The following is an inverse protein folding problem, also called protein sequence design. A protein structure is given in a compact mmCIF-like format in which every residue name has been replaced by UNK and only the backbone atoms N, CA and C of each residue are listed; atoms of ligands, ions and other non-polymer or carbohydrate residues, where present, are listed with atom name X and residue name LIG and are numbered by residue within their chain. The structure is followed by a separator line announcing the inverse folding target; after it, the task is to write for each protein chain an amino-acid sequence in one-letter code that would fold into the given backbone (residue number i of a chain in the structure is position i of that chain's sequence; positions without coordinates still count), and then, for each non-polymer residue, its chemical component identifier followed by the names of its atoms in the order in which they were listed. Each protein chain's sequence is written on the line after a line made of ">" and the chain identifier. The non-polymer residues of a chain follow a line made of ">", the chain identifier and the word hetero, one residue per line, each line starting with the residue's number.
data_IF_278192957584
#
_entry.id   IF_278192957584
#
_cell.length_a   1.000
_cell.length_b   1.000
_cell.length_c   1.000
_cell.angle_alpha   90.00
_cell.angle_beta   90.00
_cell.angle_gamma   90.00
#
_symmetry.space_group_name_H-M   'P 1'
#
loop_
_entity.id
_entity.type
_entity.pdbx_description
1 polymer ?
#
# COMPACT_ATOMS: atom_id res chain seq x y z
N UNK A 1 39.21 48.99 12.97
CA UNK A 1 38.92 48.16 14.07
C UNK A 1 38.57 47.19 13.13
N UNK A 2 39.36 46.05 13.29
CA UNK A 2 39.41 44.97 12.36
C UNK A 2 37.88 43.86 13.31
N UNK A 3 37.17 43.57 12.18
CA UNK A 3 36.15 42.10 13.07
C UNK A 3 36.27 41.18 12.24
N UNK A 4 37.31 40.00 12.12
CA UNK A 4 37.17 38.90 11.58
C UNK A 4 36.57 38.19 11.11
N UNK A 5 35.97 37.49 10.10
CA UNK A 5 35.13 36.40 9.91
C UNK A 5 36.12 35.38 9.60
N UNK A 6 35.13 34.64 10.46
CA UNK A 6 35.90 33.31 10.66
C UNK A 6 34.84 32.11 8.80
N UNK A 7 35.64 32.00 8.35
CA UNK A 7 35.53 31.01 6.99
C UNK A 7 34.88 29.50 7.83
N UNK A 8 34.27 29.15 7.20
CA UNK A 8 33.88 27.47 7.20
C UNK A 8 34.93 26.82 7.49
N UNK A 9 35.86 26.13 8.38
CA UNK A 9 36.85 25.04 8.43
C UNK A 9 36.33 23.94 7.84
N UNK A 10 36.83 23.85 6.66
CA UNK A 10 37.37 22.70 5.67
C UNK A 10 37.49 21.49 6.10
N UNK A 11 36.38 20.67 6.16
CA UNK A 11 36.56 19.17 6.72
C UNK A 11 37.86 18.51 6.20
N UNK A 12 38.92 18.55 6.22
CA UNK A 12 40.21 17.41 5.76
C UNK A 12 39.36 15.67 5.21
N UNK A 13 39.68 14.77 4.59
CA UNK A 13 38.95 13.94 4.31
C UNK A 13 39.02 12.60 4.98
N UNK A 14 40.01 12.95 5.89
CA UNK A 14 40.59 11.42 6.69
C UNK A 14 39.96 11.26 8.37
N UNK A 15 38.49 11.90 8.57
CA UNK A 15 37.97 10.87 9.82
C UNK A 15 37.59 9.59 9.68
N UNK A 16 37.88 8.87 10.40
CA UNK A 16 37.18 7.46 10.69
C UNK A 16 35.62 7.53 11.12
N UNK A 17 35.22 6.17 10.68
CA UNK A 17 33.64 6.26 10.82
C UNK A 17 33.41 6.46 12.32
N UNK A 18 33.79 5.93 13.54
CA UNK A 18 33.93 6.02 14.91
C UNK A 18 33.36 7.33 14.85
N UNK A 19 34.73 8.48 14.61
CA UNK A 19 34.68 9.78 14.45
C UNK A 19 33.59 10.90 14.00
N UNK A 20 32.94 10.06 12.92
CA UNK A 20 32.27 10.59 12.31
C UNK A 20 30.54 10.69 12.96
N UNK A 21 30.56 8.92 13.58
CA UNK A 21 29.64 9.22 14.58
C UNK A 21 29.19 9.45 15.82
N UNK A 22 30.73 9.75 16.60
CA UNK A 22 30.57 10.57 17.71
C UNK A 22 30.53 11.81 17.36
N UNK A 23 30.81 12.91 15.99
CA UNK A 23 30.72 13.75 15.47
C UNK A 23 29.20 14.18 15.11
N UNK A 24 28.60 13.28 14.65
CA UNK A 24 27.23 13.28 14.31
C UNK A 24 25.92 13.46 15.60
N UNK A 25 26.44 12.51 16.76
CA UNK A 25 25.88 12.15 18.18
C UNK A 25 26.28 14.01 19.12
N UNK A 26 27.22 14.37 18.59
CA UNK A 26 28.15 15.54 19.10
C UNK A 26 26.89 16.70 18.76
N UNK A 27 26.71 17.30 17.28
CA UNK A 27 25.71 17.89 16.54
C UNK A 27 24.36 17.48 17.10
N UNK A 28 23.79 16.54 17.23
CA UNK A 28 22.16 16.21 17.62
C UNK A 28 22.75 16.78 19.12
N UNK A 29 23.50 16.58 20.08
CA UNK A 29 23.14 16.93 21.15
C UNK A 29 23.46 18.60 21.26
N UNK A 30 23.76 19.14 20.53
CA UNK A 30 24.14 20.33 20.88
C UNK A 30 23.18 21.17 19.84
N UNK A 31 22.74 21.14 19.17
CA UNK A 31 20.78 21.19 18.44
C UNK A 31 20.34 20.90 19.77
N UNK A 32 19.55 20.07 20.59
CA UNK A 32 19.39 19.68 21.78
C UNK A 32 19.66 21.25 22.72
N UNK A 33 20.53 21.49 22.85
CA UNK A 33 20.84 22.17 23.90
C UNK A 33 20.46 23.75 23.51
N UNK A 34 21.11 23.81 21.90
CA UNK A 34 20.05 25.30 21.86
C UNK A 34 18.99 25.42 21.40
N UNK A 35 18.54 24.82 21.52
CA UNK A 35 17.07 24.53 21.77
C UNK A 35 16.33 25.09 22.89
N UNK A 36 16.97 24.79 24.32
CA UNK A 36 16.81 24.90 25.43
C UNK A 36 17.13 26.13 25.80
N UNK A 37 17.88 27.52 25.26
CA UNK A 37 18.22 28.86 25.67
C UNK A 37 17.51 29.56 25.24
N UNK A 38 16.08 30.50 24.77
CA UNK A 38 15.81 31.03 23.98
C UNK A 38 14.25 31.17 25.09
N UNK A 39 14.52 31.34 26.39
CA UNK A 39 13.10 31.10 27.52
C UNK A 39 13.59 32.02 28.79
N UNK A 40 14.29 32.93 29.07
CA UNK A 40 14.23 33.74 30.17
C UNK A 40 14.27 34.54 30.16
N UNK A 41 13.08 35.78 30.70
CA UNK A 41 12.83 36.88 32.08
C UNK A 41 11.34 37.34 32.31
N UNK A 42 11.11 36.52 33.57
CA UNK A 42 10.20 37.57 34.17
C UNK A 42 8.60 37.76 34.59
N UNK A 43 7.78 37.48 35.44
CA UNK A 43 7.36 36.47 36.24
C UNK A 43 6.34 36.19 36.87
N UNK A 44 5.59 34.66 37.27
CA UNK A 44 4.33 34.77 38.11
C UNK A 44 3.54 35.77 37.97
N UNK A 45 2.53 34.38 37.97
CA UNK A 45 1.15 34.34 38.72
C UNK A 45 -0.12 33.55 38.01
N UNK A 46 -0.65 32.40 39.25
CA UNK A 46 -1.95 32.04 39.63
C UNK A 46 -3.08 31.37 38.19
N UNK A 47 -3.23 30.01 38.14
CA UNK A 47 -4.50 29.21 38.34
C UNK A 47 -4.84 29.34 37.02
N UNK A 48 -5.82 28.68 36.68
CA UNK A 48 -7.01 27.97 35.55
C UNK A 48 -6.90 28.01 34.36
N UNK A 49 -6.97 26.36 33.56
CA UNK A 49 -7.88 26.09 32.33
C UNK A 49 -6.99 26.59 30.79
N UNK A 50 -6.72 25.52 30.18
CA UNK A 50 -7.27 25.15 28.60
C UNK A 50 -5.95 24.32 27.85
N UNK A 51 -6.78 24.05 27.03
CA UNK A 51 -6.43 22.84 26.30
C UNK A 51 -4.76 23.48 25.27
N UNK A 52 -4.20 22.34 24.91
CA UNK A 52 -3.23 22.36 23.67
C UNK A 52 -2.41 20.89 23.32
N UNK A 53 -3.45 20.24 22.61
CA UNK A 53 -3.03 19.31 21.43
C UNK A 53 -1.91 19.45 20.67
N UNK A 54 -0.65 18.71 21.08
CA UNK A 54 0.48 18.15 20.48
C UNK A 54 0.37 17.35 19.45
N UNK A 55 0.03 17.70 17.49
CA UNK A 55 -0.09 16.82 17.00
C UNK A 55 1.73 16.49 16.23
N UNK A 56 2.27 15.52 16.21
CA UNK A 56 3.06 14.96 15.30
C UNK A 56 2.40 13.70 14.42
N UNK A 57 2.42 13.85 13.34
CA UNK A 57 1.15 12.73 12.88
C UNK A 57 1.83 12.50 11.24
N UNK A 58 2.83 11.70 11.16
CA UNK A 58 3.36 11.57 10.44
C UNK A 58 3.18 9.68 9.37
N UNK A 59 2.27 9.32 10.11
CA UNK A 59 1.56 7.73 9.78
C UNK A 59 0.36 7.91 9.24
N UNK A 60 -0.21 7.60 7.99
CA UNK A 60 -1.52 7.72 7.56
C UNK A 60 -2.30 6.81 8.86
N UNK A 61 -2.68 8.14 9.61
CA UNK A 61 -4.30 7.52 10.92
C UNK A 61 -5.63 6.84 9.93
N UNK A 62 -5.47 5.78 9.97
CA UNK A 62 -7.20 5.32 9.66
C UNK A 62 -7.96 5.81 11.05
N UNK A 63 -7.57 7.00 11.44
CA UNK A 63 -8.36 7.72 12.96
C UNK A 63 -9.46 8.43 12.35
N UNK A 64 -10.12 8.58 11.19
CA UNK A 64 -10.97 8.82 10.34
C UNK A 64 -12.09 8.34 9.88
N UNK A 65 -12.42 6.45 10.26
CA UNK A 65 -13.83 6.43 10.47
C UNK A 65 -14.14 7.59 11.37
N UNK A 66 -15.11 8.17 10.72
CA UNK A 66 -16.30 8.79 11.52
C UNK A 66 -17.49 8.04 11.40
N UNK A 67 -17.19 6.89 11.48
CA UNK A 67 -18.43 6.08 12.41
C UNK A 67 -17.60 5.51 13.40
N UNK A 68 -17.45 6.77 14.49
CA UNK A 68 -17.40 6.23 15.56
C UNK A 68 -18.88 6.02 16.56
N UNK A 69 -19.24 4.28 16.62
CA UNK A 69 -20.11 3.99 17.10
C UNK A 69 -20.51 3.91 18.63
N UNK A 70 -19.17 4.88 18.92
CA UNK A 70 -19.52 5.45 20.63
C UNK A 70 -20.19 6.96 20.24
N UNK A 71 -19.97 7.60 19.52
CA UNK A 71 -20.24 8.94 19.07
C UNK A 71 -22.13 8.55 18.83
N UNK A 72 -21.79 7.80 17.96
CA UNK A 72 -23.62 7.26 17.22
C UNK A 72 -24.33 6.47 18.26
N UNK A 73 -24.14 5.77 19.07
CA UNK A 73 -24.49 5.14 20.50
C UNK A 73 -24.56 6.27 21.43
N UNK A 74 -23.81 6.77 21.97
CA UNK A 74 -24.05 8.13 22.58
C UNK A 74 -24.85 9.19 21.98
N UNK A 75 -24.66 9.64 20.99
CA UNK A 75 -26.04 10.69 19.95
C UNK A 75 -27.31 9.54 20.39
N UNK A 76 -27.20 8.36 20.12
CA UNK A 76 -28.41 7.53 20.39
C UNK A 76 -29.09 7.65 21.70
N UNK A 77 -28.13 7.44 22.75
CA UNK A 77 -28.59 7.24 24.33
C UNK A 77 -29.20 8.76 24.64
N UNK A 78 -28.20 9.62 24.02
CA UNK A 78 -28.59 11.11 24.06
C UNK A 78 -29.92 11.41 23.38
N UNK A 79 -30.40 10.93 22.60
CA UNK A 79 -31.85 11.01 21.90
C UNK A 79 -32.85 10.38 22.88
N UNK A 80 -32.72 9.22 23.22
CA UNK A 80 -33.01 8.21 23.88
C UNK A 80 -33.63 9.35 25.59
N UNK A 81 -32.42 9.74 26.34
CA UNK A 81 -32.05 10.26 27.54
C UNK A 81 -33.10 11.75 27.12
N UNK A 82 -33.31 12.47 26.30
CA UNK A 82 -33.99 13.50 25.78
C UNK A 82 -35.39 13.41 25.55
N UNK A 83 -35.81 12.03 25.31
CA UNK A 83 -37.14 11.58 24.98
C UNK A 83 -37.63 10.85 26.58
N UNK A 84 -36.55 10.61 27.33
CA UNK A 84 -36.90 10.46 29.24
C UNK A 84 -37.01 11.52 30.03
N UNK A 85 -36.85 12.97 29.81
CA UNK A 85 -36.17 14.16 30.24
C UNK A 85 -37.73 15.20 29.65
N UNK A 86 -38.57 14.80 29.58
CA UNK A 86 -40.12 15.40 29.07
C UNK A 86 -40.85 14.91 29.54
N UNK A 87 -41.71 14.49 30.95
CA UNK A 87 -42.92 14.62 30.75
C UNK A 87 -43.95 16.26 30.99
N UNK A 88 -44.98 15.82 30.57
CA UNK A 88 -46.04 16.74 30.20
C UNK A 88 -46.07 17.66 29.25
N UNK A 89 -47.19 17.21 28.36
CA UNK A 89 -48.21 17.95 28.33
C UNK A 89 -49.62 16.94 27.61
N UNK A 90 -50.56 17.15 27.06
CA UNK A 90 -51.39 16.36 27.18
C UNK A 90 -52.24 16.39 25.79
N UNK A 91 -52.82 15.21 25.50
CA UNK A 91 -54.20 15.25 24.59
C UNK A 91 -54.47 15.76 23.02
N UNK A 92 -53.72 14.84 22.30
CA UNK A 92 -55.33 13.83 21.00
C UNK A 92 -55.67 13.29 20.19
N UNK A 93 -56.52 12.32 20.33
CA UNK A 93 -56.70 11.15 19.79
C UNK A 93 -56.78 11.60 18.33
N UNK A 94 -56.53 10.92 16.94
CA UNK A 94 -56.87 10.40 16.21
C UNK A 94 -56.23 9.30 15.70
N UNK A 95 -57.70 7.96 15.99
CA UNK A 95 -57.48 6.92 15.51
C UNK A 95 -58.43 6.57 14.23
N UNK A 96 -57.66 6.04 13.06
CA UNK A 96 -58.01 5.87 12.21
C UNK A 96 -57.41 4.37 11.42
N UNK A 97 -58.17 2.85 10.57
CA UNK A 97 -57.95 2.18 10.74
C UNK A 97 -56.70 1.30 10.28
N UNK A 98 -56.53 -0.56 9.81
CA UNK A 98 -55.84 -0.75 9.15
C UNK A 98 -56.46 -1.31 7.71
N UNK A 99 -55.59 -1.05 6.46
CA UNK A 99 -56.57 -1.58 5.38
C UNK A 99 -55.25 -2.68 5.20
N UNK A 100 -56.40 -3.58 4.83
CA UNK A 100 -56.15 -5.05 4.34
C UNK A 100 -55.31 -5.54 3.15
N UNK A 101 -55.03 -6.47 3.61
CA UNK A 101 -54.20 -7.49 2.50
C UNK A 101 -54.94 -7.99 1.17
N UNK A 102 -54.47 -7.98 -0.07
CA UNK A 102 -55.11 -8.67 -0.79
C UNK A 102 -54.20 -8.84 -1.65
N UNK A 103 -53.82 -10.32 -2.14
CA UNK A 103 -53.12 -10.92 -3.05
C UNK A 103 -53.90 -11.01 -4.36
N UNK A 104 -53.78 -10.66 -5.81
CA UNK A 104 -53.94 -12.12 -6.41
C UNK A 104 -53.20 -12.62 -7.69
N UNK A 105 -52.38 -14.17 -7.33
CA UNK A 105 -52.51 -14.93 -8.66
C UNK A 105 -51.73 -14.57 -9.84
N UNK A 106 -50.97 -15.36 -9.83
CA UNK A 106 -49.77 -16.07 -11.14
C UNK A 106 -50.61 -16.43 -12.45
N UNK A 107 -50.24 -16.67 -13.51
CA UNK A 107 -50.27 -17.23 -14.30
C UNK A 107 -48.99 -18.51 -15.48
N UNK A 108 -49.50 -19.50 -14.39
CA UNK A 108 -48.51 -20.52 -14.95
C UNK A 108 -48.68 -20.58 -16.03
N UNK A 109 -47.47 -20.59 -16.99
CA UNK A 109 -46.97 -21.26 -18.62
C UNK A 109 -45.10 -22.12 -18.29
N UNK A 110 -45.92 -23.08 -18.29
CA UNK A 110 -45.02 -24.70 -18.56
C UNK A 110 -44.48 -24.20 -20.00
N UNK A 111 -42.83 -24.53 -19.72
CA UNK A 111 -42.53 -24.64 -21.08
C UNK A 111 -41.41 -25.07 -20.52
N UNK A 112 -41.12 -26.65 -20.85
CA UNK A 112 -40.11 -27.48 -20.96
C UNK A 112 -39.28 -27.16 -22.11
N UNK A 113 -37.77 -26.41 -21.72
CA UNK A 113 -37.17 -26.37 -22.66
C UNK A 113 -35.97 -26.69 -21.97
N UNK A 114 -35.77 -28.16 -22.63
CA UNK A 114 -34.70 -29.21 -22.28
C UNK A 114 -33.05 -28.60 -22.53
N UNK A 115 -32.40 -28.47 -20.69
CA UNK A 115 -31.33 -27.86 -20.28
C UNK A 115 -30.33 -29.10 -21.45
N UNK A 116 -29.89 -28.37 -22.78
CA UNK A 116 -28.79 -28.49 -23.17
C UNK A 116 -27.69 -27.09 -22.87
N UNK A 117 -27.41 -27.59 -21.45
CA UNK A 117 -26.20 -26.46 -21.28
C UNK A 117 -25.02 -26.59 -21.94
N UNK A 118 -25.13 -25.63 -23.16
CA UNK A 118 -24.10 -25.59 -24.51
C UNK A 118 -22.72 -24.48 -23.10
N UNK A 119 -21.75 -25.36 -22.50
CA UNK A 119 -20.62 -24.44 -21.39
C UNK A 119 -20.02 -23.77 -22.17
N UNK A 120 -20.68 -22.95 -21.78
CA UNK A 120 -19.86 -21.44 -22.13
C UNK A 120 -18.27 -21.38 -21.47
N UNK A 121 -17.42 -21.11 -21.78
CA UNK A 121 -16.11 -21.42 -20.30
C UNK A 121 -16.50 -19.57 -20.11
N UNK A 122 -16.60 -19.80 -18.55
CA UNK A 122 -16.62 -18.93 -17.68
C UNK A 122 -15.47 -17.80 -17.93
N UNK A 123 -16.12 -16.70 -19.26
CA UNK A 123 -14.97 -16.08 -19.58
C UNK A 123 -14.56 -15.02 -18.70
N UNK A 124 -14.04 -14.20 -18.31
CA UNK A 124 -13.47 -13.68 -17.52
C UNK A 124 -13.02 -12.66 -17.72
N UNK A 125 -12.93 -11.06 -17.66
CA UNK A 125 -12.34 -9.98 -18.38
C UNK A 125 -10.59 -10.36 -19.11
N UNK A 126 -10.18 -10.29 -17.69
CA UNK A 126 -8.58 -10.22 -18.03
C UNK A 126 -7.80 -11.66 -17.57
N UNK A 127 -8.39 -12.60 -18.51
CA UNK A 127 -7.79 -14.07 -18.18
C UNK A 127 -6.19 -14.06 -18.05
N UNK A 128 -5.56 -13.08 -18.92
CA UNK A 128 -3.46 -13.41 -19.24
C UNK A 128 -3.35 -11.72 -18.56
N UNK A 129 -4.28 -11.32 -17.60
CA UNK A 129 -3.65 -10.19 -17.28
C UNK A 129 -3.90 -8.73 -18.21
N UNK A 130 -3.65 -7.61 -17.41
CA UNK A 130 -3.74 -6.26 -18.29
C UNK A 130 -2.97 -4.97 -17.58
N UNK A 131 -2.43 -4.54 -18.35
CA UNK A 131 -1.87 -2.99 -17.65
C UNK A 131 -2.87 -2.05 -17.62
N UNK A 132 -3.34 -0.93 -16.93
CA UNK A 132 -4.22 0.06 -17.54
C UNK A 132 -3.41 1.12 -16.79
N UNK A 133 -3.62 2.54 -17.33
CA UNK A 133 -3.20 3.82 -16.46
C UNK A 133 -5.08 4.09 -15.65
N UNK A 134 -5.08 4.69 -14.82
CA UNK A 134 -6.09 4.87 -13.95
C UNK A 134 -6.37 6.64 -15.18
N UNK A 135 -7.81 6.63 -14.99
CA UNK A 135 -8.12 7.36 -15.84
C UNK A 135 -8.14 8.94 -15.01
N UNK A 136 -7.99 9.98 -16.18
CA UNK A 136 -7.68 11.16 -15.46
C UNK A 136 -8.66 12.63 -15.85
N UNK A 137 -9.00 12.77 -15.08
CA UNK A 137 -9.93 14.23 -15.55
C UNK A 137 -9.72 15.06 -16.36
N UNK A 138 -10.33 15.53 -17.03
CA UNK A 138 -9.73 16.51 -17.99
C UNK A 138 -8.82 15.88 -19.29
N UNK A 139 -8.78 14.63 -19.01
CA UNK A 139 -7.74 14.17 -20.32
C UNK A 139 -9.02 13.34 -21.14
N UNK A 140 -8.30 13.18 -22.50
CA UNK A 140 -9.66 12.29 -23.06
C UNK A 140 -9.17 10.67 -22.82
N UNK A 141 -10.13 9.88 -23.01
CA UNK A 141 -10.55 9.08 -22.28
C UNK A 141 -9.95 7.77 -23.55
N UNK A 142 -8.86 6.76 -23.66
CA UNK A 142 -8.47 5.55 -24.35
C UNK A 142 -8.69 3.92 -23.55
N UNK A 143 -8.63 3.07 -24.29
CA UNK A 143 -8.81 2.12 -24.10
C UNK A 143 -7.53 1.32 -22.96
N UNK A 144 -6.82 2.11 -22.79
CA UNK A 144 -5.81 2.16 -21.78
C UNK A 144 -5.94 2.49 -20.42
N UNK A 145 -7.13 3.28 -20.39
CA UNK A 145 -7.64 4.06 -18.58
C UNK A 145 -8.49 3.02 -18.09
N UNK A 146 -8.43 3.20 -16.78
CA UNK A 146 -9.53 2.47 -15.48
C UNK A 146 -9.99 3.23 -14.93
N UNK A 147 -10.85 3.14 -14.50
CA UNK A 147 -11.22 3.44 -13.02
C UNK A 147 -11.95 2.73 -12.10
N UNK A 148 -11.90 3.46 -10.90
CA UNK A 148 -11.60 2.38 -9.59
C UNK A 148 -12.93 1.10 -9.53
N UNK A 149 -14.06 1.69 -10.19
CA UNK A 149 -15.36 1.36 -9.84
C UNK A 149 -15.30 0.27 -10.99
N UNK A 150 -14.28 0.45 -12.59
CA UNK A 150 -14.43 -0.84 -13.48
C UNK A 150 -13.74 -2.06 -12.64
N UNK A 151 -12.68 -1.81 -12.10
CA UNK A 151 -12.09 -2.40 -11.42
C UNK A 151 -12.87 -3.47 -10.27
N UNK A 152 -13.26 -2.32 -9.26
CA UNK A 152 -13.85 -2.91 -8.12
C UNK A 152 -15.53 -4.18 -8.45
N UNK A 153 -16.12 -3.26 -9.55
CA UNK A 153 -17.68 -3.84 -10.11
C UNK A 153 -18.54 -4.28 -8.48
N UNK A 154 -18.54 -3.00 -7.77
CA UNK A 154 -19.24 -3.59 -7.05
C UNK A 154 -20.47 -3.66 -6.57
N UNK A 155 -21.20 -3.86 -7.66
CA UNK A 155 -22.67 -4.56 -7.83
C UNK A 155 -22.69 -6.37 -7.49
N UNK A 156 -21.00 -6.95 -8.08
CA UNK A 156 -20.93 -7.87 -8.16
C UNK A 156 -20.13 -8.03 -6.92
N UNK A 157 -19.40 -7.48 -5.90
CA UNK A 157 -18.17 -7.99 -5.25
C UNK A 157 -18.67 -8.50 -4.09
N UNK A 158 -18.21 -9.61 -3.58
CA UNK A 158 -18.59 -10.79 -2.37
C UNK A 158 -17.68 -10.15 -0.83
N UNK A 159 -16.53 -9.92 -1.47
CA UNK A 159 -15.19 -9.87 -0.64
C UNK A 159 -14.25 -9.05 -1.52
N UNK A 160 -13.20 -8.27 -0.30
CA UNK A 160 -12.19 -7.37 -0.66
C UNK A 160 -11.07 -7.58 0.45
N UNK A 161 -9.86 -7.95 -0.22
CA UNK A 161 -8.96 -7.71 0.82
C UNK A 161 -7.85 -6.99 -0.03
N UNK A 162 -8.23 -5.50 0.70
CA UNK A 162 -7.07 -4.36 0.06
C UNK A 162 -6.10 -4.22 0.85
N UNK A 163 -4.57 -3.52 0.86
CA UNK A 163 -3.42 -2.59 1.02
C UNK A 163 -3.48 -1.56 0.46
N UNK A 164 -3.36 -0.38 1.11
CA UNK A 164 -2.67 0.37 0.55
C UNK A 164 -1.78 1.02 1.44
N UNK A 165 -0.82 2.41 1.35
CA UNK A 165 -0.19 3.46 2.27
C UNK A 165 -0.99 4.41 2.87
N UNK A 166 -2.28 5.48 1.56
CA UNK A 166 -3.18 6.13 2.22
C UNK A 166 -4.42 5.43 1.70
N UNK A 167 -5.44 6.14 2.37
CA UNK A 167 -6.79 5.78 2.33
C UNK A 167 -7.60 6.93 2.94
N UNK A 168 -8.77 7.15 1.88
CA UNK A 168 -9.87 7.94 2.44
C UNK A 168 -11.15 7.23 2.26
N UNK A 169 -11.31 6.72 3.65
CA UNK A 169 -12.48 6.18 3.99
C UNK A 169 -13.94 6.43 3.42
N UNK A 170 -14.37 8.04 3.56
CA UNK A 170 -15.69 7.85 2.69
C UNK A 170 -15.27 7.69 1.73
N UNK A 171 -14.07 8.34 0.36
CA UNK A 171 -13.94 7.76 -0.91
C UNK A 171 -14.26 6.33 -1.12
N UNK A 172 -13.05 5.62 -0.29
CA UNK A 172 -13.77 4.41 -0.48
C UNK A 172 -14.20 3.29 0.19
N UNK A 173 -15.69 3.97 1.03
CA UNK A 173 -16.82 3.47 1.03
C UNK A 173 -18.17 3.72 -0.23
N UNK A 174 -17.97 5.40 -0.95
CA UNK A 174 -18.63 4.80 -1.63
C UNK A 174 -18.30 4.49 -2.86
N UNK A 175 -16.99 3.35 -3.07
CA UNK A 175 -17.02 2.54 -3.94
C UNK A 175 -17.24 1.57 -4.06
N UNK A 176 -17.60 0.53 -3.20
CA UNK A 176 -17.75 -0.35 -2.61
C UNK A 176 -20.04 -0.51 -2.30
N UNK A 177 -20.93 -1.71 -2.24
CA UNK A 177 -21.94 -2.01 -1.17
C UNK A 177 -21.55 -2.35 -0.34
N UNK A 178 -21.39 -2.03 0.91
CA UNK A 178 -21.53 -2.47 2.25
C UNK A 178 -22.00 -3.17 2.80
N UNK A 179 -23.53 -3.65 2.29
CA UNK A 179 -24.38 -4.76 2.33
C UNK A 179 -23.87 -6.04 1.56
N UNK A 180 -23.42 -6.36 0.67
CA UNK A 180 -22.69 -7.39 -0.04
C UNK A 180 -21.09 -7.62 0.01
N UNK A 181 -20.51 -6.69 0.17
CA UNK A 181 -18.85 -6.57 0.44
C UNK A 181 -18.67 -7.02 1.79
N UNK A 182 -17.69 -7.79 1.84
CA UNK A 182 -16.89 -7.91 3.36
C UNK A 182 -15.44 -7.47 3.10
N UNK A 183 -14.76 -6.53 3.63
CA UNK A 183 -13.57 -6.36 3.44
C UNK A 183 -13.11 -6.65 4.19
N UNK A 184 -11.37 -7.30 3.79
CA UNK A 184 -10.13 -7.20 4.62
C UNK A 184 -9.26 -6.60 4.34
N UNK A 185 -9.00 -5.21 5.54
CA UNK A 185 -8.29 -4.12 5.26
C UNK A 185 -6.66 -4.84 5.78
N UNK A 186 -5.71 -4.96 5.05
CA UNK A 186 -3.79 -4.65 5.11
C UNK A 186 -3.79 -3.48 5.94
N UNK A 187 -3.58 -3.21 7.07
CA UNK A 187 -3.38 -1.88 7.64
C UNK A 187 -1.98 -1.86 8.51
N UNK A 188 -1.76 -0.74 8.14
CA UNK A 188 -0.54 -0.45 9.01
C UNK A 188 -0.76 0.00 10.76
N UNK A 189 -0.57 -0.30 11.52
CA UNK A 189 -0.67 0.49 12.91
C UNK A 189 0.61 0.30 14.14
N UNK A 190 0.91 1.34 14.51
CA UNK A 190 1.96 1.65 14.85
C UNK A 190 2.58 0.82 16.27
N UNK A 191 1.06 0.12 16.98
CA UNK A 191 0.79 0.08 18.33
C UNK A 191 -0.48 -1.02 18.57
N UNK A 192 -0.05 -1.96 19.48
CA UNK A 192 -1.28 -2.51 20.12
C UNK A 192 -2.94 -1.68 20.20
N UNK A 193 -2.05 -0.93 21.22
CA UNK A 193 -3.43 0.43 21.65
C UNK A 193 -4.05 0.53 19.78
N UNK A 194 -3.49 1.11 19.33
CA UNK A 194 -4.04 1.40 17.67
C UNK A 194 -4.95 0.66 17.14
N UNK A 195 -4.37 -0.98 17.13
CA UNK A 195 -4.60 -2.12 16.66
C UNK A 195 -5.85 -2.58 17.51
N UNK A 196 -5.89 -1.79 18.75
CA UNK A 196 -7.64 -2.69 19.19
C UNK A 196 -8.26 -1.69 18.89
N UNK A 197 -7.98 -0.61 19.40
CA UNK A 197 -8.92 0.80 18.92
C UNK A 197 -9.43 0.71 17.44
N UNK A 198 -8.61 0.32 16.26
CA UNK A 198 -9.02 0.54 15.12
C UNK A 198 -10.26 -1.13 14.88
N UNK A 199 -9.72 -1.83 15.52
CA UNK A 199 -10.56 -3.59 15.58
C UNK A 199 -11.97 -3.11 16.32
N UNK A 200 -12.29 -2.17 17.32
CA UNK A 200 -13.03 -1.60 18.22
C UNK A 200 -13.70 -0.86 17.10
N UNK A 201 -13.63 -0.24 16.80
CA UNK A 201 -14.28 0.57 15.94
C UNK A 201 -15.09 0.40 14.49
N UNK A 202 -14.47 -1.26 14.10
CA UNK A 202 -14.45 -1.32 12.85
C UNK A 202 -16.16 -1.51 12.34
N UNK A 203 -16.73 -1.33 11.79
CA UNK A 203 -18.10 -1.18 11.13
C UNK A 203 -17.97 -2.86 10.98
N UNK A 204 -19.50 -3.65 10.79
CA UNK A 204 -19.74 -5.11 10.22
C UNK A 204 -19.88 -5.12 9.17
N UNK A 205 -18.83 -6.70 8.92
CA UNK A 205 -18.54 -6.67 7.56
C UNK A 205 -17.11 -6.14 6.70
N UNK A 206 -16.56 -5.73 8.19
CA UNK A 206 -14.91 -4.80 7.82
C UNK A 206 -14.25 -5.32 9.07
N UNK A 207 -12.68 -6.43 8.67
CA UNK A 207 -11.46 -7.05 9.23
C UNK A 207 -10.54 -6.06 9.03
N UNK A 208 -9.50 -5.91 10.04
CA UNK A 208 -8.63 -5.74 9.87
C UNK A 208 -7.63 -6.59 10.03
N UNK A 209 -6.05 -6.85 9.19
CA UNK A 209 -4.65 -7.48 9.36
C UNK A 209 -3.64 -6.21 9.63
N UNK A 210 -3.02 -6.54 10.56
CA UNK A 210 -1.85 -5.91 10.53
C UNK A 210 -0.35 -6.44 10.77
N UNK A 211 0.01 -6.33 9.03
CA UNK A 211 1.70 -6.95 9.27
C UNK A 211 2.49 -6.57 10.47
N UNK A 212 3.26 -7.49 10.56
CA UNK A 212 4.63 -7.15 11.30
C UNK A 212 5.32 -6.58 10.44
N UNK A 213 5.98 -5.02 11.54
CA UNK A 213 6.68 -4.25 10.54
C UNK A 213 8.73 -3.96 10.97
N UNK A 214 8.52 -4.82 12.35
CA UNK A 214 10.07 -5.28 12.60
C UNK A 214 11.06 -3.97 11.98
N UNK A 215 10.92 -3.00 12.78
CA UNK A 215 12.10 -2.06 12.48
C UNK A 215 11.25 -0.53 11.82
N UNK A 216 12.17 0.55 11.76
CA UNK A 216 11.49 1.34 10.48
C UNK A 216 11.46 0.67 9.38
N UNK A 217 10.02 1.54 8.58
CA UNK A 217 9.41 1.36 8.01
C UNK A 217 8.08 1.88 7.43
N UNK A 218 7.70 1.20 6.13
CA UNK A 218 6.41 1.67 5.75
C UNK A 218 5.31 0.68 5.12
N UNK A 219 4.59 0.01 5.20
CA UNK A 219 3.42 -0.82 4.72
C UNK A 219 2.83 -0.02 3.37
N UNK A 220 3.35 -0.03 2.36
CA UNK A 220 3.63 0.37 1.20
C UNK A 220 2.91 -0.65 0.32
N UNK A 221 2.76 -1.80 0.65
CA UNK A 221 1.96 -2.60 -0.58
C UNK A 221 0.58 -2.20 -0.91
N UNK A 222 0.78 -2.14 -2.37
CA UNK A 222 -1.15 -1.68 -2.97
C UNK A 222 -1.44 -3.13 -3.65
N UNK A 223 -2.24 -3.96 -2.89
CA UNK A 223 -2.87 -5.16 -3.52
C UNK A 223 -4.28 -5.21 -3.57
N UNK A 224 -5.04 -5.63 -4.21
CA UNK A 224 -6.94 -5.83 -4.01
C UNK A 224 -6.80 -7.37 -4.52
N UNK A 225 -7.09 -8.16 -3.61
CA UNK A 225 -7.74 -9.22 -3.99
C UNK A 225 -9.39 -9.25 -4.08
N UNK A 226 -9.63 -9.11 -5.09
CA UNK A 226 -11.70 -9.11 -5.23
C UNK A 226 -12.03 -10.23 -5.56
N UNK A 227 -13.33 -10.94 -4.72
CA UNK A 227 -13.92 -12.27 -5.20
C UNK A 227 -15.26 -11.86 -5.51
N UNK A 228 -15.68 -12.62 -6.78
CA UNK A 228 -16.85 -12.42 -7.19
C UNK A 228 -17.60 -13.59 -7.62
N UNK A 229 -18.34 -14.13 -7.85
CA UNK A 229 -19.04 -15.33 -7.51
C UNK A 229 -18.21 -16.32 -8.87
N UNK A 230 -17.98 -16.26 -9.65
CA UNK A 230 -17.36 -16.63 -10.78
C UNK A 230 -16.01 -16.56 -10.92
N UNK A 231 -15.19 -15.74 -10.04
CA UNK A 231 -13.83 -15.22 -10.35
C UNK A 231 -12.94 -14.55 -9.21
N UNK A 232 -12.05 -14.97 -9.19
CA UNK A 232 -11.29 -13.77 -8.13
C UNK A 232 -10.19 -13.24 -8.90
N UNK A 233 -10.10 -11.72 -9.03
CA UNK A 233 -9.51 -10.73 -9.22
C UNK A 233 -8.22 -10.56 -8.34
N UNK A 234 -6.78 -9.92 -9.33
CA UNK A 234 -5.92 -10.15 -8.16
C UNK A 234 -5.35 -8.57 -8.92
N UNK A 235 -5.39 -7.38 -7.89
CA UNK A 235 -4.81 -6.02 -9.08
C UNK A 235 -3.65 -5.52 -8.18
N UNK A 236 -2.54 -5.38 -8.61
CA UNK A 236 -1.72 -4.59 -8.11
C UNK A 236 -1.67 -3.66 -8.76
N UNK A 237 -2.09 -2.10 -8.04
CA UNK A 237 -2.12 -1.02 -8.68
C UNK A 237 -0.77 -0.01 -8.00
N UNK A 238 -0.43 0.97 -8.40
CA UNK A 238 0.88 2.05 -7.93
C UNK A 238 -0.40 3.18 -7.03
N UNK A 239 -1.54 3.00 -7.45
CA UNK A 239 -2.34 4.48 -6.76
C UNK A 239 -2.63 3.60 -5.12
N UNK A 240 -2.41 4.93 -4.60
CA UNK A 240 -3.10 4.98 -3.32
C UNK A 240 -5.06 4.79 -3.28
N UNK A 241 -5.74 4.19 -2.13
CA UNK A 241 -7.66 4.03 -1.85
C UNK A 241 -7.38 5.54 -1.84
N UNK A 242 -7.25 6.49 -2.68
CA UNK A 242 -7.74 8.07 -2.22
C UNK A 242 -8.29 8.64 -3.62
N UNK A 243 -8.99 9.55 -3.79
CA UNK A 243 -9.75 10.25 -5.12
C UNK A 243 -8.75 10.52 -6.15
N UNK A 244 -7.61 11.36 -5.98
CA UNK A 244 -6.55 11.96 -6.90
C UNK A 244 -5.86 10.85 -7.63
N UNK A 245 -5.55 10.06 -6.65
CA UNK A 245 -4.94 8.44 -7.36
C UNK A 245 -5.22 7.80 -8.34
N UNK A 246 -6.49 8.04 -8.66
CA UNK A 246 -7.16 7.56 -9.52
C UNK A 246 -7.73 8.33 -10.46
N UNK A 247 -7.59 9.67 -10.23
CA UNK A 247 -7.38 10.50 -11.46
C UNK A 247 -8.46 11.56 -10.81
N UNK A 248 -9.88 11.21 -10.33
CA UNK A 248 -10.97 12.32 -10.12
C UNK A 248 -10.50 13.96 -10.35
N UNK A 249 -9.40 14.25 -9.37
CA UNK A 249 -8.69 15.05 -9.55
C UNK A 249 -8.21 15.83 -11.22
N UNK A 250 -7.64 15.05 -11.66
CA UNK A 250 -6.66 14.99 -13.08
C UNK A 250 -5.60 15.66 -12.50
N UNK A 251 -4.81 15.55 -11.97
CA UNK A 251 -3.38 15.38 -11.37
C UNK A 251 -2.20 14.59 -11.28
N UNK A 252 -2.79 13.66 -11.14
CA UNK A 252 -1.90 12.39 -11.28
C UNK A 252 -2.76 11.30 -12.32
N UNK A 253 -1.32 10.33 -12.37
CA UNK A 253 -1.53 9.03 -13.15
C UNK A 253 -0.79 8.45 -12.36
N UNK A 254 -1.77 7.10 -12.42
CA UNK A 254 -0.68 5.98 -11.81
C UNK A 254 -1.23 4.59 -12.79
N UNK A 255 -0.35 3.94 -12.51
CA UNK A 255 -0.49 2.32 -13.17
C UNK A 255 -0.90 1.37 -12.44
N UNK A 256 -1.99 0.10 -13.57
CA UNK A 256 -2.76 -0.61 -12.38
C UNK A 256 -2.42 -2.17 -13.34
N UNK A 257 -1.76 -3.22 -12.80
CA UNK A 257 -1.89 -3.93 -13.24
C UNK A 257 -3.22 -5.16 -12.83
N UNK A 258 -3.73 -5.83 -13.64
CA UNK A 258 -4.93 -6.79 -13.33
C UNK A 258 -5.44 -7.80 -13.66
N UNK A 259 -5.35 -9.32 -13.40
CA UNK A 259 -5.50 -10.33 -13.74
C UNK A 259 -6.72 -10.84 -13.24
N UNK A 260 -7.68 -11.47 -13.92
CA UNK A 260 -8.48 -12.54 -13.45
C UNK A 260 -8.63 -14.20 -13.38
N UNK A 261 -8.85 -14.58 -12.59
CA UNK A 261 -8.41 -15.98 -12.48
C UNK A 261 -10.50 -16.67 -12.30
N UNK A 262 -10.54 -17.48 -13.12
CA UNK A 262 -11.82 -18.00 -12.97
C UNK A 262 -12.02 -19.22 -11.94
N UNK A 263 -12.82 -19.30 -11.30
CA UNK A 263 -13.23 -20.55 -10.30
C UNK A 263 -13.06 -21.93 -10.79
N UNK A 264 -12.89 -22.88 -10.14
CA UNK A 264 -12.87 -24.15 -10.90
C UNK A 264 -14.12 -24.67 -9.90
N UNK A 265 -14.54 -25.54 -10.98
CA UNK A 265 -15.43 -26.36 -10.63
C UNK A 265 -15.37 -27.34 -9.79
N UNK A 266 -14.54 -27.72 -9.58
CA UNK A 266 -13.51 -28.89 -8.76
C UNK A 266 -12.56 -28.68 -8.21
N UNK A 267 -12.38 -28.35 -7.30
CA UNK A 267 -10.97 -27.58 -6.53
C UNK A 267 -9.99 -28.66 -6.22
N UNK A 268 -10.39 -30.21 -6.59
CA UNK A 268 -9.14 -31.24 -7.31
C UNK A 268 -8.57 -31.14 -8.01
N UNK A 269 -8.81 -30.11 -8.80
CA UNK A 269 -8.09 -29.98 -10.05
C UNK A 269 -7.08 -28.63 -10.44
N UNK A 270 -7.40 -28.08 -8.47
CA UNK A 270 -6.21 -27.32 -8.80
C UNK A 270 -4.69 -27.50 -9.03
N UNK A 271 -3.73 -26.52 -9.85
CA UNK A 271 -2.32 -26.62 -9.89
C UNK A 271 -1.95 -25.66 -9.59
N UNK A 272 -0.87 -25.77 -8.44
CA UNK A 272 -0.26 -24.47 -8.10
C UNK A 272 0.81 -23.75 -9.07
N UNK A 273 0.69 -22.76 -9.15
CA UNK A 273 1.84 -22.30 -9.85
C UNK A 273 2.86 -21.33 -9.44
N UNK A 274 3.79 -21.11 -9.91
CA UNK A 274 4.68 -20.14 -9.54
C UNK A 274 4.30 -19.10 -8.53
N UNK A 275 3.62 -18.19 -9.17
CA UNK A 275 2.65 -17.39 -9.12
C UNK A 275 1.45 -17.17 -7.69
N UNK A 276 1.18 -18.31 -7.70
CA UNK A 276 0.26 -18.63 -6.50
C UNK A 276 0.76 -18.87 -5.45
N UNK A 277 1.96 -19.52 -5.19
CA UNK A 277 2.87 -20.30 -5.05
C UNK A 277 3.38 -18.73 -3.75
N UNK A 278 3.29 -17.63 -4.57
CA UNK A 278 4.37 -16.55 -3.96
C UNK A 278 3.06 -15.71 -3.45
N UNK A 279 2.41 -15.93 -4.05
CA UNK A 279 0.92 -14.46 -3.83
C UNK A 279 0.69 -15.23 -1.81
N UNK A 280 0.22 -17.01 -2.40
CA UNK A 280 0.56 -17.11 -0.90
C UNK A 280 0.89 -17.20 0.20
N UNK A 281 2.38 -17.04 -0.16
CA UNK A 281 3.19 -16.59 0.99
C UNK A 281 3.09 -15.29 1.17
N UNK A 282 3.15 -14.21 0.65
CA UNK A 282 2.60 -12.80 1.20
C UNK A 282 1.89 -12.86 1.90
N UNK A 283 0.76 -13.39 1.84
CA UNK A 283 -0.89 -13.16 2.53
C UNK A 283 -0.11 -13.85 3.61
N UNK A 284 -0.11 -14.76 3.65
CA UNK A 284 0.55 -16.17 5.06
C UNK A 284 1.74 -14.94 5.86
N UNK A 285 2.53 -14.09 5.02
CA UNK A 285 3.53 -13.54 5.67
C UNK A 285 2.69 -11.90 6.31
N UNK A 286 1.85 -11.53 5.85
CA UNK A 286 0.69 -10.13 6.15
C UNK A 286 0.04 -10.50 7.08
N UNK A 287 0.44 -11.78 7.63
CA UNK A 287 -0.77 -12.33 9.12
C UNK A 287 -2.76 -13.03 8.12
N UNK A 288 -2.51 -12.44 6.75
CA UNK A 288 -4.24 -13.08 6.06
C UNK A 288 -3.93 -14.69 6.61
N UNK A 289 -5.41 -14.74 7.52
CA UNK A 289 -6.04 -15.96 7.86
C UNK A 289 -5.93 -17.09 6.76
N UNK A 290 -4.83 -18.28 7.46
CA UNK A 290 -5.58 -19.24 6.46
C UNK A 290 -6.57 -19.70 5.64
N UNK A 291 -7.83 -19.84 6.38
CA UNK A 291 -8.69 -20.17 5.30
C UNK A 291 -8.88 -19.23 4.04
N UNK A 292 -8.08 -18.14 4.33
CA UNK A 292 -8.33 -16.93 2.88
C UNK A 292 -7.02 -17.23 1.90
N UNK A 293 -6.07 -17.50 2.60
CA UNK A 293 -4.72 -17.86 1.32
C UNK A 293 -5.29 -19.91 0.85
N UNK A 294 -5.94 -20.09 1.58
CA UNK A 294 -6.09 -21.62 1.56
C UNK A 294 -7.21 -21.80 0.00
N UNK A 295 -8.01 -20.63 0.35
CA UNK A 295 -9.35 -20.83 -0.95
C UNK A 295 -8.55 -20.22 -2.29
N UNK A 296 -7.42 -19.64 -2.39
CA UNK A 296 -6.80 -19.16 -3.40
C UNK A 296 -6.94 -20.88 -4.66
N UNK A 297 -6.50 -21.89 -4.11
CA UNK A 297 -7.17 -23.19 -4.47
C UNK A 297 -8.38 -23.74 -5.22
N UNK A 298 -8.77 -22.74 -4.49
CA UNK A 298 -10.42 -22.63 -5.41
C UNK A 298 -10.49 -22.03 -7.36
N UNK A 299 -9.20 -21.73 -7.34
CA UNK A 299 -9.16 -20.27 -8.68
C UNK A 299 -8.49 -21.20 -9.36
N UNK A 300 -8.36 -20.97 -11.29
CA UNK A 300 -7.37 -21.56 -11.74
C UNK A 300 -6.07 -20.07 -12.06
N UNK A 301 -4.99 -20.83 -11.88
CA UNK A 301 -3.86 -19.67 -12.00
C UNK A 301 -3.33 -20.25 -13.16
N UNK A 302 -3.42 -21.53 -14.13
CA UNK A 302 -3.18 -21.77 -15.03
C UNK A 302 -2.50 -20.75 -16.36
N UNK A 303 -3.18 -19.29 -16.65
CA UNK A 303 -2.61 -18.21 -17.67
C UNK A 303 -1.51 -17.33 -16.54
N UNK A 304 -0.44 -17.66 -15.30
CA UNK A 304 0.35 -17.04 -14.88
C UNK A 304 1.43 -17.55 -15.16
N UNK A 305 1.82 -18.31 -16.11
CA UNK A 305 3.12 -19.56 -16.34
C UNK A 305 4.17 -18.35 -16.70
N UNK A 306 3.84 -16.87 -17.04
CA UNK A 306 4.80 -15.81 -17.77
C UNK A 306 4.77 -15.17 -17.02
N UNK A 307 4.40 -15.01 -16.14
CA UNK A 307 3.98 -13.69 -14.85
C UNK A 307 4.86 -13.74 -13.09
N UNK A 308 5.75 -13.72 -12.89
CA UNK A 308 6.44 -13.80 -11.69
C UNK A 308 5.86 -12.44 -10.34
N UNK A 309 5.87 -13.05 -9.32
CA UNK A 309 4.97 -12.42 -8.17
C UNK A 309 6.55 -11.62 -7.19
N UNK A 310 6.60 -11.17 -7.21
CA UNK A 310 7.75 -10.10 -6.41
C UNK A 310 7.48 -8.99 -5.28
N UNK A 311 7.81 -9.92 -3.97
CA UNK A 311 7.32 -8.98 -2.77
C UNK A 311 8.26 -8.77 -1.92
N UNK A 312 8.39 -7.73 -0.91
CA UNK A 312 8.83 -7.10 0.41
C UNK A 312 8.25 -7.60 1.48
N UNK A 313 8.44 -8.32 2.43
CA UNK A 313 8.58 -8.25 3.74
C UNK A 313 9.20 -7.78 4.66
N UNK A 314 9.55 -6.94 5.94
CA UNK A 314 10.53 -6.49 6.76
C UNK A 314 10.53 -7.45 8.12
N UNK A 315 12.03 -7.11 8.10
CA UNK A 315 12.82 -8.20 8.99
C UNK A 315 14.21 -8.23 8.61
N UNK A 316 15.17 -9.70 8.84
CA UNK A 316 15.88 -10.52 8.74
C UNK A 316 15.88 -11.50 7.95
N UNK A 317 16.07 -11.66 6.94
CA UNK A 317 15.72 -12.99 6.10
C UNK A 317 16.97 -13.91 6.03
N UNK A 318 16.85 -15.14 6.14
CA UNK A 318 18.28 -16.37 5.84
C UNK A 318 17.55 -17.36 5.33
N UNK A 319 18.60 -18.31 5.00
CA UNK A 319 18.29 -19.27 4.28
C UNK A 319 17.69 -19.42 2.93
N UNK A 320 16.45 -19.84 2.56
CA UNK A 320 15.80 -20.05 1.40
C UNK A 320 14.66 -18.66 1.14
N UNK A 321 14.49 -17.54 2.50
CA UNK A 321 13.88 -16.58 2.73
C UNK A 321 14.73 -15.20 2.14
N UNK A 322 16.30 -15.83 1.87
CA UNK A 322 16.92 -14.27 1.48
C UNK A 322 17.16 -14.31 -0.13
N UNK A 323 16.56 -15.60 -0.58
CA UNK A 323 16.31 -15.59 -1.83
C UNK A 323 15.07 -15.08 -2.68
N UNK A 324 14.23 -14.85 -1.39
CA UNK A 324 12.36 -15.06 -2.37
C UNK A 324 12.26 -13.13 -2.07
N UNK A 325 13.00 -12.29 -1.21
CA UNK A 325 11.73 -11.25 -0.63
C UNK A 325 13.14 -9.97 -1.88
N UNK A 326 12.66 -8.99 -2.11
CA UNK A 326 13.26 -7.62 -2.46
C UNK A 326 13.68 -8.06 -3.41
N UNK A 327 14.74 -7.43 -3.72
CA UNK A 327 15.54 -7.89 -5.17
C UNK A 327 16.22 -9.49 -5.34
N UNK A 328 16.54 -10.00 -4.39
CA UNK A 328 16.89 -11.20 -3.99
C UNK A 328 15.73 -12.41 -4.65
N UNK A 329 14.93 -11.66 -4.59
CA UNK A 329 13.04 -12.50 -4.96
C UNK A 329 13.12 -12.25 -6.53
N UNK A 330 13.56 -10.80 -6.86
CA UNK A 330 13.18 -10.58 -8.18
C UNK A 330 14.50 -11.26 -8.77
N UNK A 331 15.76 -11.47 -8.44
CA UNK A 331 16.73 -12.82 -9.64
C UNK A 331 16.23 -13.85 -9.70
N UNK A 332 16.01 -14.32 -8.47
CA UNK A 332 15.09 -15.62 -8.44
C UNK A 332 13.79 -15.49 -9.61
N UNK A 333 13.02 -14.83 -9.27
CA UNK A 333 12.20 -15.00 -10.43
C UNK A 333 12.40 -14.74 -11.60
N UNK A 334 13.45 -13.78 -11.85
CA UNK A 334 14.05 -13.58 -13.65
C UNK A 334 14.29 -14.99 -14.32
N UNK A 335 15.17 -15.61 -13.47
CA UNK A 335 15.60 -17.06 -13.35
C UNK A 335 14.45 -17.87 -13.75
N UNK A 336 13.83 -17.94 -12.69
CA UNK A 336 12.49 -19.09 -12.81
C UNK A 336 11.78 -18.91 -13.81
N UNK A 337 11.47 -17.86 -14.87
CA UNK A 337 10.74 -17.37 -15.71
C UNK A 337 11.47 -17.75 -17.15
N UNK A 338 13.02 -18.33 -16.96
CA UNK A 338 13.45 -18.22 -17.96
C UNK A 338 14.45 -17.46 -18.98
N UNK A 339 14.60 -16.33 -17.94
CA UNK A 339 15.06 -15.25 -18.37
C UNK A 339 16.55 -14.51 -17.67
N UNK A 340 17.24 -15.55 -16.85
CA UNK A 340 18.33 -14.85 -16.74
C UNK A 340 19.52 -15.37 -17.79
N UNK A 341 20.26 -14.10 -17.57
CA UNK A 341 21.08 -13.85 -18.48
C UNK A 341 22.72 -13.45 -17.94
N UNK A 342 23.47 -14.22 -18.67
CA UNK A 342 24.96 -13.31 -18.13
C UNK A 342 25.19 -12.41 -19.04
N UNK A 343 24.31 -11.96 -20.58
CA UNK A 343 25.06 -11.18 -21.07
C UNK A 343 24.02 -9.80 -20.57
N UNK A 344 25.07 -8.88 -20.96
CA UNK A 344 24.67 -7.29 -20.48
C UNK A 344 23.38 -6.85 -20.75
N UNK A 345 22.50 -6.21 -19.98
CA UNK A 345 21.11 -5.57 -20.23
C UNK A 345 21.09 -3.95 -20.04
N UNK A 346 19.90 -3.91 -20.62
CA UNK A 346 19.35 -2.12 -20.17
C UNK A 346 18.18 -2.06 -19.04
N UNK A 347 18.59 -1.56 -18.05
CA UNK A 347 17.48 -1.21 -17.16
C UNK A 347 16.91 -0.28 -16.78
N UNK A 348 15.62 0.48 -17.05
CA UNK A 348 14.77 1.40 -16.92
C UNK A 348 14.09 1.22 -15.71
N UNK A 349 14.69 2.24 -14.77
CA UNK A 349 14.19 2.32 -13.44
C UNK A 349 13.45 3.31 -13.29
N UNK A 350 11.79 3.43 -13.28
CA UNK A 350 10.93 4.43 -12.77
C UNK A 350 10.19 4.80 -11.44
N UNK A 351 10.64 5.38 -10.73
CA UNK A 351 9.98 5.69 -9.42
C UNK A 351 9.76 7.09 -9.05
N UNK A 352 8.95 6.90 -7.95
CA UNK A 352 8.18 8.17 -7.53
C UNK A 352 8.61 8.68 -5.97
N UNK A 353 9.76 8.05 -5.56
CA UNK A 353 10.39 8.23 -4.65
C UNK A 353 12.08 7.67 -4.80
N UNK A 354 12.97 8.39 -4.45
CA UNK A 354 14.42 7.64 -4.21
C UNK A 354 14.86 7.77 -2.90
N UNK A 355 14.76 6.79 -2.41
CA UNK A 355 16.22 7.20 -0.74
C UNK A 355 17.73 6.93 -1.30
N UNK A 356 18.52 7.30 -0.22
CA UNK A 356 19.99 7.27 -0.37
C UNK A 356 20.54 6.41 -1.15
N UNK A 357 21.01 6.15 -2.23
CA UNK A 357 21.19 5.15 -3.43
C UNK A 357 22.76 5.17 -3.17
N UNK A 358 23.02 3.71 -3.48
CA UNK A 358 24.75 4.06 -3.37
C UNK A 358 25.26 2.71 -4.84
N UNK A 359 25.90 2.81 -5.72
CA UNK A 359 26.32 1.83 -6.59
C UNK A 359 26.45 0.45 -6.62
N UNK A 360 26.82 0.23 -5.26
CA UNK A 360 26.26 -1.18 -4.40
C UNK A 360 24.91 -1.47 -4.55
N UNK A 361 24.35 -1.27 -3.79
CA UNK A 361 22.87 -1.35 -4.09
C UNK A 361 22.60 -1.60 -5.46
N UNK A 362 22.21 -0.05 -6.30
CA UNK A 362 22.18 -0.38 -7.82
C UNK A 362 22.95 -1.28 -8.32
N UNK A 363 24.23 -1.82 -8.08
CA UNK A 363 24.54 -3.05 -8.94
C UNK A 363 23.96 -4.53 -8.30
N UNK A 364 23.43 -4.70 -7.18
CA UNK A 364 22.44 -5.54 -6.97
C UNK A 364 21.10 -5.76 -7.41
N UNK A 365 19.90 -4.81 -7.57
CA UNK A 365 19.24 -4.52 -8.46
C UNK A 365 19.71 -5.38 -9.91
N UNK A 366 20.42 -4.64 -10.31
CA UNK A 366 21.08 -5.01 -11.74
C UNK A 366 21.62 -6.18 -11.98
N UNK A 367 22.00 -6.76 -11.07
CA UNK A 367 22.25 -8.08 -11.60
C UNK A 367 20.84 -9.30 -11.21
N UNK A 368 20.05 -8.98 -9.75
CA UNK A 368 18.67 -9.11 -10.07
C UNK A 368 18.05 -9.67 -11.25
N UNK A 369 18.06 -8.23 -12.18
CA UNK A 369 17.76 -8.28 -13.22
C UNK A 369 18.16 -8.89 -14.33
N UNK A 370 19.52 -9.29 -14.18
CA UNK A 370 20.02 -10.57 -14.69
C UNK A 370 19.86 -11.63 -14.16
N UNK A 371 19.19 -11.99 -13.31
CA UNK A 371 18.40 -13.33 -12.78
C UNK A 371 18.99 -14.04 -11.61
N UNK A 372 20.25 -13.29 -10.68
CA UNK A 372 20.90 -13.53 -9.65
C UNK A 372 20.09 -13.24 -8.15
N UNK A 373 20.15 -13.97 -7.76
CA UNK A 373 19.60 -14.17 -6.48
C UNK A 373 19.79 -13.69 -5.14
N UNK A 374 20.78 -12.61 -5.40
CA UNK A 374 21.34 -12.06 -4.23
C UNK A 374 22.80 -12.42 -3.65
N UNK A 375 23.11 -13.83 -4.18
CA UNK A 375 24.12 -14.34 -3.75
C UNK A 375 25.73 -13.87 -4.30
N UNK A 376 25.67 -13.23 -5.41
CA UNK A 376 27.23 -12.76 -5.91
C UNK A 376 27.62 -11.80 -4.90
N UNK A 377 26.38 -10.41 -4.73
CA UNK A 377 26.75 -9.42 -4.03
C UNK A 377 26.62 -10.08 -2.26
N UNK A 378 25.92 -10.68 -1.95
CA UNK A 378 26.60 -11.55 -0.89
C UNK A 378 28.16 -11.98 -0.58
N UNK A 379 28.06 -12.89 -1.18
CA UNK A 379 29.55 -13.07 -1.55
C UNK A 379 30.69 -11.75 -1.86
N UNK A 380 30.65 -11.38 -2.47
CA UNK A 380 31.64 -10.13 -2.75
C UNK A 380 31.42 -8.68 -1.48
N UNK A 381 30.78 -9.31 -0.25
CA UNK A 381 30.38 -8.33 0.63
C UNK A 381 31.58 -9.41 2.39
N UNK A 382 31.22 -10.58 1.68
CA UNK A 382 32.12 -11.61 2.65
C UNK A 382 33.32 -11.60 2.31
N UNK A 383 33.57 -11.26 1.08
CA UNK A 383 35.17 -11.44 1.12
C UNK A 383 35.73 -10.41 1.03
N UNK A 384 35.12 -9.08 1.53
CA UNK A 384 35.57 -7.80 1.60
C UNK A 384 36.24 -8.08 3.51
N UNK A 385 36.03 -8.36 3.69
CA UNK A 385 36.24 -8.34 5.34
C UNK A 385 38.26 -8.95 5.47
N UNK A 386 38.89 -7.79 4.98
CA UNK A 386 40.15 -8.06 5.22
C UNK A 386 40.86 -6.36 4.86
N UNK A 387 42.29 -6.48 4.57
CA UNK A 387 42.89 -5.02 4.31
C UNK A 387 42.48 -5.12 2.96
N UNK A 388 42.04 -5.21 2.16
CA UNK A 388 41.26 -5.38 0.86
C UNK A 388 40.59 -3.73 0.48
N UNK A 389 40.14 -3.44 2.22
CA UNK A 389 38.92 -2.23 2.49
C UNK A 389 39.71 -0.87 1.74
N UNK A 390 40.99 -0.85 1.75
CA UNK A 390 41.97 0.23 2.02
C UNK A 390 42.27 0.70 0.08
N UNK A 391 41.66 0.13 -0.55
CA UNK A 391 41.87 0.79 -2.20
C UNK A 391 40.34 1.02 -2.45
N UNK A 392 40.15 2.68 -2.13
CA UNK A 392 39.27 3.50 -2.57
C UNK A 392 39.28 3.68 -4.23
N UNK A 393 39.70 3.09 -5.12
CA UNK A 393 40.15 3.38 -6.52
C UNK A 393 39.03 2.41 -7.51
N UNK A 394 37.86 3.84 -6.99
CA UNK A 394 36.64 3.05 -8.44
C UNK A 394 35.89 2.34 -7.96
N UNK A 395 34.34 2.59 -7.43
CA UNK A 395 33.68 1.43 -7.30
C UNK A 395 33.31 0.36 -8.95
N UNK A 396 33.18 -0.92 -9.14
CA UNK A 396 33.26 -1.81 -10.29
C UNK A 396 31.78 -1.30 -11.09
N UNK A 397 31.18 -0.41 -9.98
CA UNK A 397 29.64 -0.75 -10.95
C UNK A 397 29.95 1.04 -11.63
N UNK A 398 30.77 1.83 -11.20
CA UNK A 398 30.57 2.91 -11.99
C UNK A 398 30.29 3.14 -12.96
N UNK A 399 31.38 2.32 -13.70
CA UNK A 399 31.50 2.36 -15.43
C UNK A 399 30.60 1.31 -15.84
N UNK A 400 29.97 0.22 -14.85
CA UNK A 400 29.56 -1.02 -16.04
C UNK A 400 28.13 -0.24 -15.70
N UNK A 401 27.64 0.60 -15.01
CA UNK A 401 26.34 0.60 -14.85
C UNK A 401 26.35 2.38 -16.04
N UNK A 402 27.03 2.76 -15.91
CA UNK A 402 26.88 4.79 -16.35
C UNK A 402 25.93 4.74 -17.74
N UNK A 403 26.12 3.66 -18.37
CA UNK A 403 25.29 3.76 -19.93
C UNK A 403 23.77 2.37 -19.67
N UNK A 404 23.91 1.69 -18.77
CA UNK A 404 22.85 0.68 -18.85
C UNK A 404 21.66 0.48 -17.54
N UNK A 405 21.82 1.40 -16.37
CA UNK A 405 20.80 1.79 -15.30
C UNK A 405 20.82 3.11 -15.89
N UNK A 406 19.62 3.46 -16.00
CA UNK A 406 18.85 4.90 -16.23
C UNK A 406 18.16 4.92 -15.07
N UNK A 407 17.98 5.96 -13.95
CA UNK A 407 16.84 6.33 -12.96
C UNK A 407 16.13 7.22 -13.76
N UNK A 408 14.57 7.36 -13.95
CA UNK A 408 13.59 8.09 -14.25
C UNK A 408 12.93 8.42 -12.92
N UNK A 409 12.99 9.71 -13.05
CA UNK A 409 12.54 11.05 -11.84
C UNK A 409 12.19 11.90 -12.15
N UNK A 410 10.96 12.68 -11.73
CA UNK A 410 10.67 13.71 -11.68
C UNK A 410 11.21 14.76 -11.71
N UNK A 411 11.89 15.90 -12.86
CA UNK A 411 12.34 16.95 -12.83
C UNK A 411 11.30 18.27 -11.85
N UNK A 412 11.88 19.67 -11.12
CA UNK A 412 11.63 20.11 -10.82
C UNK A 412 10.79 21.19 -12.06
N UNK A 413 11.35 21.46 -13.16
CA UNK A 413 10.73 21.52 -14.22
C UNK A 413 9.54 20.98 -14.59
N UNK A 414 9.70 19.97 -14.41
CA UNK A 414 8.46 18.55 -14.92
C UNK A 414 7.58 19.32 -14.08
N UNK A 415 7.55 18.79 -12.46
CA UNK A 415 6.66 19.01 -11.81
C UNK A 415 5.89 20.45 -11.85
N UNK A 416 6.61 21.44 -11.74
CA UNK A 416 6.25 23.35 -12.21
C UNK A 416 5.16 22.89 -12.91
N UNK A 417 5.38 22.63 -14.08
CA UNK A 417 4.95 22.74 -15.62
C UNK A 417 3.79 21.76 -15.38
N UNK A 418 3.56 20.74 -14.46
CA UNK A 418 2.17 19.12 -14.17
C UNK A 418 1.15 20.45 -14.12
N UNK A 419 -0.10 20.03 -14.27
CA UNK A 419 -1.18 20.58 -14.09
C UNK A 419 -1.51 21.04 -12.32
N UNK A 420 -1.21 19.99 -11.58
CA UNK A 420 -0.83 20.47 -10.17
C UNK A 420 -0.17 21.09 -9.47
N UNK A 421 1.25 21.05 -10.21
CA UNK A 421 2.04 22.28 -10.24
C UNK A 421 3.10 21.78 -9.18
N UNK A 422 4.07 22.92 -8.24
CA UNK A 422 4.81 22.53 -7.51
C UNK A 422 4.20 22.00 -5.97
N UNK A 423 2.65 22.06 -6.24
CA UNK A 423 1.50 21.75 -4.59
C UNK A 423 1.53 19.92 -5.02
N UNK A 424 2.13 19.67 -5.75
CA UNK A 424 2.04 18.20 -5.89
C UNK A 424 3.38 17.64 -5.49
N UNK A 425 3.93 18.22 -5.17
CA UNK A 425 5.41 17.95 -4.30
C UNK A 425 5.78 18.11 -2.49
N UNK A 426 4.33 18.98 -2.68
CA UNK A 426 4.50 18.81 -0.99
C UNK A 426 3.98 17.50 0.12
N UNK A 427 4.03 18.37 1.63
CA UNK A 427 4.57 17.03 2.35
C UNK A 427 3.77 16.05 2.90
N UNK A 428 2.46 15.92 2.42
CA UNK A 428 1.36 14.93 2.50
C UNK A 428 1.24 13.87 1.34
N UNK A 429 2.40 14.15 0.26
CA UNK A 429 2.71 12.74 -0.22
C UNK A 429 4.14 12.08 -0.35
N UNK A 430 5.00 12.85 0.71
CA UNK A 430 6.45 12.59 0.07
C UNK A 430 7.24 12.99 2.10
N UNK A 431 6.41 12.07 3.18
CA UNK A 431 6.81 11.84 4.81
C UNK A 431 7.51 10.59 4.45
N UNK A 432 8.71 10.75 3.74
CA UNK A 432 9.26 9.13 4.07
C UNK A 432 10.79 9.83 3.55
N UNK A 433 11.38 10.67 4.18
CA UNK A 433 13.26 11.51 3.95
C UNK A 433 13.71 12.06 5.22
N UNK A 434 12.97 12.30 6.26
CA UNK A 434 13.78 12.70 7.92
C UNK A 434 13.39 11.36 8.56
N UNK A 435 14.47 10.28 8.46
CA UNK A 435 14.86 9.25 9.67
C UNK A 435 16.42 8.31 9.34
#
# INVERSE_FOLDING_TARGET
>A
MAGSREDPVELGSDMDEDEALRYAIALSLQEQEEQGDQSSQIPSASTSTSHRKGTGSGGASLGLLSLDRKKMEEERLQRLAKRRRSPEDERSVDEVPPAKRMTPSEPSRTVTATATAHVLPSFVPYPKGAIKRTWAKGYPRTSDDIKIEEVFQKDKLELALLSSYQWDDEWLMSKIDPRQTKLLLLAFADSEAQKSEMRSNAPPGIKFVFPAMNGPGAMHSKLQLLKYPDYLRVVVPTANLVPYDWGETGVMENMVFLIDFPRLKDPATYRQTAFSTELGRFLSATGVGEGMVSSLANYDFSQTKHLGFVYTIPGGHQGDSLKRIGYSGLGTTVAALGLATDEPIEVDFVCASLGSLNYDLVGAIYNACQGDDGMAEYKSRIGRTGAASKNKASNPWQEKLKDRFRIYFPTEETVGRSRGGRNVSLPGAWHCMDG
#
